data_IF_328014824853
#
_entry.id   IF_328014824853
#
_cell.length_a   1.000
_cell.length_b   1.000
_cell.length_c   1.000
_cell.angle_alpha   90.00
_cell.angle_beta   90.00
_cell.angle_gamma   90.00
#
_symmetry.space_group_name_H-M   'P 1'
#
loop_
_entity.id
_entity.type
_entity.pdbx_description
1 polymer ?
#
# COMPACT_ATOMS: atom_id res chain seq x y z
N UNK A 1 15.47 -24.33 -19.33
CA UNK A 1 16.11 -23.51 -18.74
C UNK A 1 14.66 -22.90 -18.07
N UNK A 2 14.54 -23.03 -16.88
CA UNK A 2 13.04 -22.56 -16.20
C UNK A 2 13.06 -21.21 -15.20
N UNK A 3 12.82 -20.62 -15.23
CA UNK A 3 12.22 -19.22 -14.87
C UNK A 3 11.14 -19.13 -13.91
N UNK A 4 11.23 -17.86 -12.92
CA UNK A 4 10.01 -18.04 -12.04
C UNK A 4 8.52 -17.27 -12.83
N UNK A 5 8.95 -16.71 -14.59
CA UNK A 5 7.55 -16.66 -14.97
C UNK A 5 7.01 -18.09 -15.50
N UNK A 6 8.05 -19.14 -15.35
CA UNK A 6 7.99 -20.90 -16.18
C UNK A 6 6.97 -21.09 -15.15
N UNK A 7 7.45 -21.11 -14.05
CA UNK A 7 6.97 -21.85 -12.52
C UNK A 7 5.63 -21.41 -12.71
N UNK A 8 5.40 -19.96 -12.46
CA UNK A 8 4.17 -19.25 -12.63
C UNK A 8 3.01 -19.27 -13.63
N UNK A 9 3.07 -19.74 -14.81
CA UNK A 9 2.63 -20.35 -15.62
C UNK A 9 2.27 -20.87 -15.97
N UNK A 10 2.97 -22.12 -16.07
CA UNK A 10 2.78 -23.39 -16.19
C UNK A 10 2.70 -24.06 -14.94
N UNK A 11 2.12 -23.53 -13.66
CA UNK A 11 1.34 -24.60 -12.48
C UNK A 11 2.67 -25.03 -11.93
N UNK A 12 4.13 -24.56 -11.95
CA UNK A 12 4.91 -25.68 -11.78
C UNK A 12 5.46 -25.43 -10.31
N UNK A 13 5.51 -27.20 -9.39
CA UNK A 13 6.27 -27.17 -7.94
C UNK A 13 7.74 -27.72 -8.26
N UNK A 14 8.87 -27.24 -7.79
CA UNK A 14 9.81 -27.47 -7.63
C UNK A 14 10.72 -27.90 -6.37
N UNK A 15 11.04 -28.81 -5.55
CA UNK A 15 11.92 -28.83 -4.40
C UNK A 15 12.79 -28.13 -4.80
N UNK A 16 13.44 -27.48 -3.44
CA UNK A 16 14.27 -26.25 -2.85
C UNK A 16 15.25 -27.38 -3.73
N UNK A 17 15.64 -28.54 -2.82
CA UNK A 17 16.65 -29.19 -3.15
C UNK A 17 17.45 -29.79 -4.70
N UNK A 18 16.10 -29.66 -5.71
CA UNK A 18 16.33 -29.78 -6.67
C UNK A 18 16.87 -28.68 -7.29
N UNK A 19 16.89 -27.54 -6.79
CA UNK A 19 17.20 -26.17 -7.46
C UNK A 19 18.89 -26.35 -8.08
N UNK A 20 19.58 -27.15 -7.07
CA UNK A 20 21.01 -27.01 -7.28
C UNK A 20 21.10 -27.66 -8.74
N UNK A 21 20.67 -28.16 -9.43
CA UNK A 21 20.75 -28.15 -11.31
C UNK A 21 20.34 -27.44 -11.93
N UNK A 22 20.04 -25.92 -11.25
CA UNK A 22 18.88 -25.17 -12.15
C UNK A 22 19.65 -23.64 -12.00
N UNK A 23 20.68 -23.57 -12.21
CA UNK A 23 21.33 -22.24 -11.90
C UNK A 23 20.38 -21.33 -12.76
N UNK A 24 20.12 -21.00 -13.76
CA UNK A 24 19.26 -19.91 -13.92
C UNK A 24 18.16 -19.57 -13.28
N UNK A 25 17.02 -20.42 -12.79
CA UNK A 25 15.92 -20.00 -11.66
C UNK A 25 16.75 -19.51 -10.39
N UNK A 26 17.90 -20.12 -9.96
CA UNK A 26 18.62 -20.04 -8.76
C UNK A 26 18.96 -18.18 -8.99
N UNK A 27 19.54 -18.14 -9.66
CA UNK A 27 19.73 -16.78 -10.11
C UNK A 27 18.79 -15.65 -10.04
N UNK A 28 17.36 -16.11 -10.99
CA UNK A 28 16.92 -15.41 -11.15
C UNK A 28 15.75 -15.17 -9.70
N UNK A 29 16.12 -15.89 -8.40
CA UNK A 29 15.12 -16.31 -7.07
C UNK A 29 16.30 -15.34 -6.44
N UNK A 30 17.69 -15.48 -6.90
CA UNK A 30 18.44 -14.06 -5.50
C UNK A 30 18.29 -13.57 -5.99
N UNK A 31 18.27 -12.56 -7.58
CA UNK A 31 17.96 -11.60 -7.79
C UNK A 31 16.85 -10.61 -7.39
N UNK A 32 15.57 -11.47 -7.16
CA UNK A 32 14.48 -11.28 -6.83
C UNK A 32 14.36 -11.02 -5.70
N UNK A 33 14.98 -11.73 -5.15
CA UNK A 33 14.79 -11.86 -3.41
C UNK A 33 16.32 -10.55 -2.70
N UNK A 34 17.21 -10.23 -3.57
CA UNK A 34 17.84 -9.02 -3.46
C UNK A 34 16.88 -7.89 -3.48
N UNK A 35 16.22 -7.41 -4.18
CA UNK A 35 15.43 -6.38 -4.36
C UNK A 35 14.42 -5.56 -3.30
N UNK A 36 14.51 -6.98 -3.20
CA UNK A 36 13.29 -6.20 -1.03
C UNK A 36 14.34 -6.91 -0.31
N UNK A 37 15.58 -6.91 -0.26
CA UNK A 37 16.43 -7.32 0.90
C UNK A 37 16.47 -8.14 1.80
N UNK A 38 16.25 -9.37 0.96
CA UNK A 38 16.43 -11.46 1.84
C UNK A 38 17.53 -11.28 1.88
N UNK A 39 17.93 -11.17 0.42
CA UNK A 39 19.46 -11.72 0.43
C UNK A 39 20.98 -10.83 0.08
N UNK A 40 22.15 -10.22 0.15
CA UNK A 40 22.85 -9.70 0.03
C UNK A 40 23.62 -10.38 -1.08
N UNK A 41 23.32 -10.17 -2.29
CA UNK A 41 24.32 -10.84 -3.61
C UNK A 41 25.57 -10.54 -3.22
N UNK A 42 26.34 -9.55 -2.17
CA UNK A 42 27.88 -9.68 -2.93
C UNK A 42 28.58 -10.91 -1.76
N UNK A 43 27.94 -11.61 -1.07
CA UNK A 43 28.47 -12.56 -0.89
C UNK A 43 27.77 -14.07 -0.63
N UNK A 44 27.28 -14.02 -2.21
CA UNK A 44 26.73 -15.02 -2.35
C UNK A 44 26.79 -15.41 -4.08
N UNK A 45 26.99 -16.81 -4.51
CA UNK A 45 27.76 -16.81 -5.74
C UNK A 45 26.17 -16.85 -6.93
N UNK A 46 26.20 -16.15 -7.81
CA UNK A 46 24.62 -16.02 -8.80
C UNK A 46 24.44 -17.66 -9.21
N UNK A 47 23.21 -18.25 -9.25
CA UNK A 47 23.11 -19.28 -9.75
C UNK A 47 23.21 -20.72 -8.99
N UNK A 48 24.28 -20.68 -7.80
CA UNK A 48 24.19 -21.72 -6.60
C UNK A 48 23.32 -21.50 -5.53
N UNK A 49 22.90 -22.55 -5.17
CA UNK A 49 22.01 -22.56 -4.21
C UNK A 49 22.64 -22.78 -2.98
N UNK A 50 23.21 -21.73 -2.11
CA UNK A 50 23.68 -21.56 -0.76
C UNK A 50 23.16 -21.89 0.27
N UNK A 51 23.45 -21.84 1.24
CA UNK A 51 22.86 -21.72 2.67
C UNK A 51 21.98 -20.66 2.59
N UNK A 52 22.55 -19.38 2.43
CA UNK A 52 21.69 -18.41 2.45
C UNK A 52 21.19 -18.26 1.41
N UNK A 53 20.81 -18.24 0.38
CA UNK A 53 19.35 -18.41 -0.54
C UNK A 53 18.66 -19.45 -0.07
N UNK A 54 19.33 -20.63 0.39
CA UNK A 54 18.05 -21.87 1.10
C UNK A 54 17.13 -20.55 2.13
N UNK A 55 18.06 -19.92 3.14
CA UNK A 55 17.34 -19.57 4.00
C UNK A 55 16.70 -18.21 3.90
N UNK A 56 17.13 -17.24 2.77
CA UNK A 56 16.32 -16.54 2.25
C UNK A 56 15.01 -16.38 1.62
N UNK A 57 14.70 -17.95 1.13
CA UNK A 57 13.85 -18.42 0.16
C UNK A 57 12.88 -18.86 1.33
N UNK A 58 12.77 -19.69 2.30
CA UNK A 58 12.44 -19.83 3.53
C UNK A 58 11.70 -18.50 4.59
N UNK A 59 12.16 -17.75 4.49
CA UNK A 59 12.38 -16.57 5.28
C UNK A 59 10.90 -16.03 4.43
N UNK A 60 10.99 -15.78 2.98
CA UNK A 60 10.52 -15.07 1.77
C UNK A 60 8.93 -16.24 2.07
N UNK A 61 9.00 -17.15 2.20
CA UNK A 61 7.91 -18.28 2.16
C UNK A 61 7.13 -17.66 3.31
N UNK A 62 7.96 -17.86 4.54
CA UNK A 62 7.01 -17.45 5.85
C UNK A 62 6.45 -16.29 5.87
N UNK A 63 7.26 -15.06 5.37
CA UNK A 63 6.64 -13.67 5.69
C UNK A 63 5.41 -13.40 4.19
N UNK A 64 5.53 -14.17 3.23
CA UNK A 64 4.52 -14.47 2.04
C UNK A 64 3.15 -15.47 2.30
N UNK A 65 3.20 -16.09 3.34
CA UNK A 65 2.02 -17.15 3.85
C UNK A 65 2.31 -18.13 2.85
N UNK A 66 3.08 -17.85 2.11
CA UNK A 66 3.72 -19.55 1.51
C UNK A 66 3.82 -20.77 1.97
N UNK A 67 3.05 -21.58 2.75
CA UNK A 67 3.15 -22.91 3.40
C UNK A 67 3.53 -23.88 2.55
N UNK A 68 4.28 -23.75 1.99
CA UNK A 68 5.00 -24.58 1.23
C UNK A 68 6.69 -25.21 1.23
N UNK A 69 7.43 -26.20 1.40
CA UNK A 69 8.82 -26.33 1.00
C UNK A 69 9.24 -26.09 -0.08
N UNK A 70 8.13 -26.01 -1.06
CA UNK A 70 8.71 -25.88 -2.68
C UNK A 70 8.92 -24.36 -3.06
N UNK A 71 9.46 -24.42 -4.06
CA UNK A 71 9.27 -23.53 -5.07
C UNK A 71 7.92 -23.53 -5.86
N UNK A 72 6.65 -22.52 -5.31
CA UNK A 72 5.02 -23.36 -6.32
C UNK A 72 5.08 -22.23 -7.11
N UNK A 73 4.53 -22.30 -7.99
CA UNK A 73 3.46 -20.97 -8.22
C UNK A 73 2.97 -20.03 -7.46
N UNK A 74 2.41 -20.16 -6.76
CA UNK A 74 2.33 -19.14 -5.25
C UNK A 74 3.34 -18.90 -5.29
N UNK A 75 4.52 -19.30 -4.76
CA UNK A 75 5.90 -18.68 -4.66
C UNK A 75 6.22 -17.51 -5.62
N UNK A 76 6.63 -17.90 -6.74
CA UNK A 76 6.55 -17.32 -7.64
C UNK A 76 6.28 -15.98 -8.30
N UNK A 77 4.61 -16.38 -8.05
CA UNK A 77 3.83 -15.25 -8.49
C UNK A 77 4.24 -14.17 -7.38
N UNK A 78 4.03 -14.24 -6.02
CA UNK A 78 4.40 -13.34 -4.70
C UNK A 78 5.62 -12.80 -4.99
N UNK A 79 6.31 -13.39 -5.59
CA UNK A 79 7.66 -13.10 -5.45
C UNK A 79 8.03 -11.76 -6.76
N UNK A 80 7.76 -12.07 -8.05
CA UNK A 80 7.34 -11.46 -9.07
C UNK A 80 6.75 -10.02 -8.88
N UNK A 81 5.38 -10.27 -8.05
CA UNK A 81 4.52 -9.46 -8.24
C UNK A 81 5.23 -8.33 -6.72
N UNK A 82 5.54 -8.22 -5.93
CA UNK A 82 6.01 -7.65 -4.90
C UNK A 82 7.48 -6.78 -5.29
N UNK A 83 8.36 -7.59 -6.37
CA UNK A 83 9.86 -7.17 -6.99
C UNK A 83 9.30 -6.25 -8.19
N UNK A 84 7.99 -6.07 -8.83
CA UNK A 84 7.94 -5.43 -9.47
C UNK A 84 7.37 -4.05 -9.64
N UNK A 85 8.24 -2.93 -10.05
CA UNK A 85 8.50 -1.55 -10.08
C UNK A 85 7.28 -1.20 -10.17
N UNK A 86 6.11 -0.40 -8.80
CA UNK A 86 4.92 0.27 -8.78
C UNK A 86 5.33 1.50 -9.85
N UNK A 87 4.25 2.09 -10.59
CA UNK A 87 4.21 3.13 -11.03
C UNK A 87 3.54 4.19 -10.23
N UNK A 88 4.39 5.22 -9.75
CA UNK A 88 4.02 6.31 -8.73
C UNK A 88 3.77 7.65 -9.46
N UNK A 89 2.94 8.51 -9.60
CA UNK A 89 2.51 9.62 -10.26
C UNK A 89 3.67 10.46 -9.77
N UNK A 90 4.35 11.44 -10.69
CA UNK A 90 5.43 12.48 -10.19
C UNK A 90 5.02 13.41 -9.50
N UNK A 91 5.47 13.62 -8.33
CA UNK A 91 5.59 15.27 -7.75
C UNK A 91 4.61 16.33 -8.75
N UNK A 92 3.43 16.86 -8.05
CA UNK A 92 2.77 17.66 -9.43
C UNK A 92 2.83 19.28 -9.05
N UNK A 93 3.68 19.58 -10.17
CA UNK A 93 4.16 20.71 -10.58
C UNK A 93 2.23 22.01 -10.10
N UNK A 94 2.24 23.24 -9.82
CA UNK A 94 1.38 23.88 -9.37
C UNK A 94 1.23 24.35 -11.16
N UNK A 95 -0.07 24.45 -11.59
CA UNK A 95 -0.85 25.01 -12.95
C UNK A 95 -1.56 25.58 -12.63
N UNK A 96 -2.09 26.73 -13.90
CA UNK A 96 -3.44 27.30 -13.85
C UNK A 96 -4.15 26.61 -14.99
N UNK A 97 -5.64 26.49 -14.37
CA UNK A 97 -6.48 25.74 -15.19
C UNK A 97 -7.70 26.64 -15.36
N UNK A 98 -7.45 26.79 -16.94
CA UNK A 98 -8.63 28.18 -17.47
C UNK A 98 -9.92 26.95 -17.86
N UNK A 99 -11.13 27.40 -16.56
CA UNK A 99 -12.48 26.93 -16.93
C UNK A 99 -13.35 28.51 -17.57
N UNK A 100 -14.11 27.80 -18.41
CA UNK A 100 -15.10 28.33 -18.95
C UNK A 100 -16.41 28.58 -18.38
N UNK A 101 -16.66 27.33 -17.98
CA UNK A 101 -17.45 26.52 -17.55
C UNK A 101 -17.25 25.07 -16.48
N UNK A 102 -18.43 25.69 -15.51
CA UNK A 102 -18.11 24.38 -14.40
C UNK A 102 -18.09 22.58 -15.23
N UNK A 103 -17.13 22.06 -14.23
CA UNK A 103 -17.10 20.52 -15.10
C UNK A 103 -17.71 19.60 -13.87
N UNK A 104 -18.26 18.48 -14.57
CA UNK A 104 -18.72 17.34 -14.00
C UNK A 104 -19.88 17.16 -13.92
N UNK A 105 -20.33 16.77 -12.56
CA UNK A 105 -22.37 16.29 -12.14
C UNK A 105 -22.89 17.79 -12.06
N UNK A 106 -23.90 17.88 -13.40
CA UNK A 106 -24.60 18.88 -13.78
C UNK A 106 -24.39 19.99 -14.28
N UNK A 107 -22.87 20.07 -14.66
CA UNK A 107 -22.00 20.92 -14.61
C UNK A 107 -22.47 21.87 -16.43
N UNK A 108 -21.56 22.66 -16.82
CA UNK A 108 -21.46 23.84 -18.21
C UNK A 108 -20.86 22.38 -19.01
N UNK A 109 -20.21 22.12 -18.80
CA UNK A 109 -19.20 20.64 -19.44
C UNK A 109 -18.65 20.94 -20.81
N UNK A 110 -18.05 22.21 -20.95
CA UNK A 110 -17.54 22.42 -22.26
C UNK A 110 -16.38 21.53 -22.69
N UNK A 111 -16.07 20.87 -23.72
CA UNK A 111 -15.05 20.03 -23.79
C UNK A 111 -13.75 20.50 -23.86
N UNK A 112 -13.57 21.63 -24.13
CA UNK A 112 -11.86 21.88 -23.56
C UNK A 112 -11.75 22.09 -21.82
N UNK A 113 -13.04 22.42 -20.85
CA UNK A 113 -12.66 22.61 -19.51
C UNK A 113 -12.65 20.64 -19.35
N UNK A 114 -13.56 20.06 -19.77
CA UNK A 114 -13.80 18.74 -19.21
C UNK A 114 -12.39 18.21 -19.41
N UNK A 115 -11.40 18.24 -20.81
CA UNK A 115 -10.38 17.62 -21.35
C UNK A 115 -9.21 18.16 -20.52
N UNK A 116 -9.47 19.59 -19.88
CA UNK A 116 -8.39 19.86 -18.60
C UNK A 116 -8.69 19.61 -17.23
N UNK A 117 -9.34 19.19 -16.78
CA UNK A 117 -9.72 18.51 -15.52
C UNK A 117 -9.75 17.59 -15.78
N UNK A 118 -9.61 16.58 -16.82
CA UNK A 118 -9.50 14.64 -16.84
C UNK A 118 -7.82 14.53 -16.91
N UNK A 119 -7.08 15.53 -17.59
CA UNK A 119 -6.05 15.30 -17.90
C UNK A 119 -4.91 16.24 -16.18
N UNK A 120 -5.26 16.64 -15.76
CA UNK A 120 -4.75 17.48 -14.12
C UNK A 120 -5.36 15.80 -13.81
N UNK A 121 -6.95 15.45 -13.18
CA UNK A 121 -6.66 14.20 -12.51
C UNK A 121 -5.92 12.78 -13.13
N UNK A 122 -5.88 13.07 -14.08
CA UNK A 122 -5.08 11.62 -14.47
C UNK A 122 -3.52 12.00 -14.17
N UNK A 123 -2.85 13.27 -14.56
CA UNK A 123 -1.70 13.79 -14.02
C UNK A 123 -1.57 13.32 -12.45
N UNK A 124 -2.36 13.79 -11.76
CA UNK A 124 -2.84 12.97 -10.20
C UNK A 124 -2.72 11.63 -10.10
N UNK A 125 -3.04 10.80 -10.89
CA UNK A 125 -3.23 9.33 -11.13
C UNK A 125 -4.22 9.35 -10.34
N UNK A 126 -5.55 9.64 -10.32
CA UNK A 126 -6.53 9.51 -10.77
C UNK A 126 -7.12 8.63 -11.69
N UNK A 127 -8.36 7.61 -11.57
CA UNK A 127 -8.50 6.94 -12.71
C UNK A 127 -9.64 7.34 -13.68
N UNK A 128 -9.10 8.42 -14.50
CA UNK A 128 -9.79 8.78 -16.22
C UNK A 128 -9.47 8.57 -17.02
N UNK A 129 -9.88 8.60 -18.08
CA UNK A 129 -9.81 9.04 -19.57
C UNK A 129 -9.00 10.34 -20.17
N UNK A 130 -8.36 10.71 -20.60
CA UNK A 130 -8.17 11.94 -21.29
C UNK A 130 -8.63 12.36 -22.78
N UNK A 131 -10.07 12.87 -22.51
CA UNK A 131 -10.80 12.79 -23.81
C UNK A 131 -11.48 14.59 -22.88
N UNK A 132 -12.62 14.70 -23.82
CA UNK A 132 -13.48 15.80 -23.49
C UNK A 132 -14.96 14.93 -22.76
N UNK A 133 -15.04 13.91 -22.63
CA UNK A 133 -16.47 13.36 -22.56
C UNK A 133 -16.48 13.41 -20.83
N UNK A 134 -17.22 13.37 -20.16
CA UNK A 134 -18.09 13.73 -18.79
C UNK A 134 -18.87 11.91 -18.78
N UNK A 135 -17.94 11.25 -18.01
CA UNK A 135 -18.54 9.74 -17.93
C UNK A 135 -18.91 9.46 -16.57
N UNK A 136 -18.95 8.25 -15.73
CA UNK A 136 -19.24 8.12 -14.85
C UNK A 136 -17.98 7.95 -14.01
N UNK A 137 -17.35 7.76 -14.08
CA UNK A 137 -15.76 7.66 -13.75
C UNK A 137 -15.44 9.13 -13.55
N UNK A 138 -15.57 10.07 -14.89
CA UNK A 138 -14.89 11.26 -14.20
C UNK A 138 -15.74 11.86 -13.42
N UNK A 139 -16.99 11.56 -12.60
CA UNK A 139 -18.03 12.07 -12.26
C UNK A 139 -17.43 11.69 -10.43
N UNK A 140 -16.97 10.29 -10.59
CA UNK A 140 -16.74 9.21 -9.31
C UNK A 140 -15.13 9.81 -9.12
N UNK A 141 -14.16 9.95 -9.93
CA UNK A 141 -13.30 10.61 -9.65
C UNK A 141 -12.76 12.28 -9.18
N UNK A 142 -13.55 12.86 -9.58
CA UNK A 142 -13.61 14.37 -8.76
C UNK A 142 -15.03 13.78 -7.30
N UNK A 143 -15.40 12.91 -7.30
CA UNK A 143 -16.24 12.78 -5.85
C UNK A 143 -14.94 12.08 -5.22
N UNK A 144 -14.08 11.55 -5.10
CA UNK A 144 -13.15 10.97 -4.35
C UNK A 144 -12.02 12.05 -3.76
N UNK A 145 -11.56 13.14 -5.30
CA UNK A 145 -11.01 13.95 -5.03
C UNK A 145 -11.71 14.80 -3.92
N UNK A 146 -12.55 15.62 -4.14
CA UNK A 146 -13.53 16.31 -3.04
C UNK A 146 -13.83 15.40 -2.17
N UNK A 147 -13.34 13.99 -1.06
CA UNK A 147 -13.97 13.77 -0.43
C UNK A 147 -12.78 13.85 0.54
N UNK A 148 -11.62 13.67 -0.16
CA UNK A 148 -10.23 13.98 -0.05
C UNK A 148 -9.72 14.84 0.96
N UNK A 149 -9.99 16.39 -0.24
CA UNK A 149 -9.62 17.78 0.07
C UNK A 149 -10.73 18.45 1.51
N UNK A 150 -11.67 17.45 1.83
CA UNK A 150 -12.57 17.74 2.70
C UNK A 150 -12.67 16.43 3.87
N UNK A 151 -11.69 16.40 4.10
CA UNK A 151 -11.51 15.15 5.12
C UNK A 151 -12.46 14.23 5.35
N UNK A 152 -13.40 12.95 4.18
CA UNK A 152 -14.10 12.60 4.44
C UNK A 152 -14.27 11.48 4.04
N UNK A 153 -14.50 10.62 4.91
CA UNK A 153 -14.77 8.66 5.23
C UNK A 153 -15.14 8.09 3.92
N UNK A 154 -15.71 8.94 2.91
CA UNK A 154 -16.47 8.01 2.22
C UNK A 154 -17.17 9.00 0.77
N UNK A 155 -17.73 8.52 -0.42
CA UNK A 155 -17.92 9.55 -1.53
C UNK A 155 -19.67 9.68 -1.50
N UNK A 156 -20.48 9.09 -0.65
CA UNK A 156 -21.54 9.07 -0.68
C UNK A 156 -22.46 10.27 0.19
N UNK A 157 -21.98 11.18 0.63
CA UNK A 157 -22.03 11.25 1.81
C UNK A 157 -23.11 12.67 1.93
N UNK A 158 -23.14 13.65 0.25
CA UNK A 158 -23.37 14.25 -0.59
C UNK A 158 -23.02 15.66 0.00
N UNK A 159 -23.61 17.20 0.27
CA UNK A 159 -22.97 18.28 0.00
C UNK A 159 -21.32 18.66 -0.29
N UNK A 160 -20.11 18.62 -0.43
CA UNK A 160 -19.30 19.32 -0.68
C UNK A 160 -18.20 18.30 -1.27
N UNK A 161 -19.00 17.05 -1.74
CA UNK A 161 -18.86 15.96 -2.96
C UNK A 161 -19.65 15.72 -3.53
N UNK A 162 -19.99 16.59 -4.19
CA UNK A 162 -21.19 16.68 -5.15
C UNK A 162 -20.91 15.91 -6.35
N UNK A 163 -19.69 15.92 -6.99
CA UNK A 163 -18.73 15.52 -8.08
C UNK A 163 -19.22 16.72 -9.41
N UNK A 164 -18.92 18.07 -9.01
CA UNK A 164 -18.85 18.94 -9.62
C UNK A 164 -17.65 20.16 -9.21
N UNK A 165 -16.94 20.78 -10.31
CA UNK A 165 -15.88 21.38 -10.32
C UNK A 165 -16.10 22.70 -10.61
N UNK A 166 -16.53 24.03 -9.94
CA UNK A 166 -16.93 25.31 -10.01
C UNK A 166 -15.63 25.82 -10.92
N UNK A 167 -15.80 26.89 -11.48
CA UNK A 167 -14.83 28.10 -11.76
C UNK A 167 -14.12 28.67 -10.45
N UNK A 168 -13.24 28.93 -10.44
CA UNK A 168 -12.64 29.64 -8.90
C UNK A 168 -13.27 28.86 -7.74
N UNK A 169 -13.92 27.73 -7.60
CA UNK A 169 -14.30 27.00 -6.47
C UNK A 169 -13.13 26.37 -5.47
N UNK A 170 -13.27 25.51 -4.42
CA UNK A 170 -12.18 25.08 -3.61
C UNK A 170 -11.63 24.01 -4.21
N UNK A 171 -12.50 22.90 -5.43
CA UNK A 171 -11.78 21.80 -6.14
C UNK A 171 -11.07 22.15 -7.25
N UNK A 172 -11.45 23.47 -7.74
CA UNK A 172 -10.24 24.08 -8.89
C UNK A 172 -9.30 24.58 -8.19
N UNK A 173 -9.39 25.48 -7.76
CA UNK A 173 -8.31 25.63 -6.62
C UNK A 173 -6.61 24.99 -6.16
N UNK A 174 -7.55 23.86 -5.50
CA UNK A 174 -6.48 22.78 -4.72
C UNK A 174 -6.39 21.87 -6.22
N UNK A 175 -6.90 21.64 -7.58
CA UNK A 175 -6.46 20.97 -8.73
C UNK A 175 -4.60 21.48 -9.08
N UNK A 176 -5.01 22.73 -9.20
CA UNK A 176 -3.91 23.73 -9.47
C UNK A 176 -2.75 23.79 -8.16
N UNK A 177 -2.62 23.69 -7.31
CA UNK A 177 -1.59 23.18 -6.18
C UNK A 177 -0.95 22.10 -6.29
N UNK A 178 0.81 22.49 -6.45
CA UNK A 178 1.78 21.64 -6.22
C UNK A 178 1.20 20.41 -5.32
N UNK A 179 0.35 20.75 -3.72
CA UNK A 179 0.11 20.02 -2.99
C UNK A 179 -1.52 19.18 -3.34
N UNK A 180 -2.08 18.75 -4.30
CA UNK A 180 -2.82 18.64 -4.53
C UNK A 180 -2.66 16.76 -4.40
N UNK A 181 -3.41 16.24 -3.81
CA UNK A 181 -3.24 15.04 -3.50
C UNK A 181 -3.53 13.90 -4.91
N UNK A 182 -1.89 13.48 -4.52
CA UNK A 182 -1.58 12.43 -5.58
C UNK A 182 -2.49 10.95 -5.33
N UNK A 183 -3.08 9.97 -6.11
CA UNK A 183 -3.86 8.71 -6.16
C UNK A 183 -2.44 7.85 -6.72
N UNK A 184 -2.47 6.68 -5.74
CA UNK A 184 -1.36 6.02 -6.23
C UNK A 184 -1.31 4.54 -5.63
N UNK A 185 -0.86 3.66 -5.55
CA UNK A 185 -0.68 2.20 -5.37
C UNK A 185 0.85 2.51 -4.40
N UNK A 186 0.12 1.75 -3.10
CA UNK A 186 1.02 1.26 -2.53
C UNK A 186 2.47 1.11 -2.63
N UNK A 187 3.68 1.50 -1.86
CA UNK A 187 4.59 0.72 -2.58
C UNK A 187 4.97 -0.58 -2.05
N UNK A 188 5.54 -1.58 -2.79
CA UNK A 188 6.14 -3.11 -2.49
C UNK A 188 6.72 -2.64 -0.74
N UNK A 189 7.71 -1.70 -0.70
CA UNK A 189 8.66 -1.62 0.46
C UNK A 189 9.59 -2.65 0.02
N UNK A 190 10.29 -3.05 1.19
CA UNK A 190 11.62 -3.50 1.33
C UNK A 190 12.46 -4.23 2.75
N UNK A 191 12.57 -4.86 3.13
CA UNK A 191 13.59 -4.95 4.08
C UNK A 191 14.13 -3.63 4.98
N UNK A 192 14.98 -3.08 4.08
CA UNK A 192 15.81 -1.47 4.61
C UNK A 192 14.71 -0.69 4.40
N UNK A 193 13.66 -1.12 4.35
CA UNK A 193 12.46 0.25 4.31
C UNK A 193 11.45 0.13 5.76
N UNK A 194 11.39 -1.20 6.17
CA UNK A 194 10.96 -1.65 8.01
C UNK A 194 9.59 -1.89 6.75
N UNK A 195 9.15 -1.81 6.06
CA UNK A 195 8.21 -2.41 5.24
C UNK A 195 7.72 -3.73 4.58
N UNK A 196 6.78 -4.09 3.90
CA UNK A 196 6.32 -4.51 3.09
C UNK A 196 4.69 -4.57 3.03
N UNK A 197 4.12 -4.64 1.67
CA UNK A 197 3.01 -4.38 0.74
C UNK A 197 2.28 -6.14 1.23
N UNK A 198 1.26 -5.97 2.11
CA UNK A 198 1.24 -7.81 2.01
C UNK A 198 0.37 -7.39 1.26
N UNK A 199 -0.98 -6.64 0.30
CA UNK A 199 -1.87 -7.00 -0.66
C UNK A 199 -0.71 -7.51 -1.89
N UNK A 200 0.23 -7.23 -2.61
CA UNK A 200 1.20 -7.57 -3.42
C UNK A 200 1.46 -9.33 -3.01
N UNK A 201 1.63 -9.66 -1.66
CA UNK A 201 1.75 -11.17 -1.60
C UNK A 201 0.50 -11.79 -1.32
N UNK A 202 -0.48 -10.94 -1.00
CA UNK A 202 -2.21 -11.88 -1.17
C UNK A 202 -2.75 -11.74 -2.62
N UNK A 203 -2.19 -10.73 -3.69
CA UNK A 203 -2.75 -10.96 -5.06
C UNK A 203 -3.85 -9.88 -5.22
N UNK A 204 -4.76 -9.29 -3.87
CA UNK A 204 -5.54 -8.34 -3.94
C UNK A 204 -5.21 -7.11 -4.32
N UNK A 205 -6.53 -6.32 -4.62
CA UNK A 205 -6.13 -4.69 -5.52
C UNK A 205 -6.37 -3.48 -4.09
N UNK A 206 -6.24 -3.94 -2.77
CA UNK A 206 -6.79 -3.47 -1.81
C UNK A 206 -5.91 -1.87 -1.48
N UNK A 207 -4.91 -2.25 -2.00
CA UNK A 207 -3.24 -1.03 -1.62
C UNK A 207 -3.43 0.31 -2.59
N UNK A 208 -4.77 0.87 -3.03
CA UNK A 208 -4.62 2.64 -3.71
C UNK A 208 -4.92 3.53 -2.78
N UNK A 209 -4.21 4.68 -2.63
CA UNK A 209 -4.26 5.74 -1.67
C UNK A 209 -3.56 7.01 -1.79
N UNK A 210 -3.59 7.50 -1.01
CA UNK A 210 -3.26 9.21 -1.59
C UNK A 210 -1.88 9.08 -1.09
N UNK A 211 -1.07 9.84 -1.55
CA UNK A 211 0.34 9.95 -1.43
C UNK A 211 0.41 10.19 0.25
N UNK A 212 -0.02 10.69 0.69
CA UNK A 212 -0.12 11.49 2.44
C UNK A 212 -0.03 9.97 2.67
N UNK A 213 -0.92 8.88 3.17
CA UNK A 213 -1.35 7.42 3.77
C UNK A 213 0.55 6.81 3.31
N UNK A 214 0.66 6.86 1.81
CA UNK A 214 2.00 5.73 1.45
C UNK A 214 3.07 6.86 2.22
N UNK A 215 3.61 8.34 2.10
CA UNK A 215 4.48 8.07 2.80
C UNK A 215 4.67 8.61 4.48
N UNK A 216 3.36 8.49 5.28
CA UNK A 216 3.12 8.45 6.70
C UNK A 216 4.13 6.82 6.83
N UNK A 217 3.37 6.21 5.94
CA UNK A 217 3.62 4.02 6.52
C UNK A 217 5.29 4.31 6.13
N UNK A 218 6.13 4.60 5.25
CA UNK A 218 6.96 5.07 4.54
C UNK A 218 8.23 5.23 6.12
N UNK A 219 7.57 6.49 6.57
CA UNK A 219 8.05 7.44 7.61
C UNK A 219 7.70 6.46 8.95
N UNK A 220 6.71 5.56 9.10
CA UNK A 220 6.68 5.26 10.15
C UNK A 220 7.48 3.88 9.89
N UNK A 221 8.09 3.32 8.99
CA UNK A 221 8.72 1.93 8.90
C UNK A 221 10.09 2.26 8.98
N UNK A 222 10.26 3.43 8.53
CA UNK A 222 11.80 4.03 8.59
C UNK A 222 12.24 4.01 9.97
N UNK A 223 11.23 4.61 11.14
CA UNK A 223 11.63 5.26 12.90
C UNK A 223 11.61 3.40 13.37
N UNK A 224 10.60 2.58 12.82
CA UNK A 224 10.45 1.30 13.48
C UNK A 224 11.60 0.61 13.05
N UNK A 225 12.02 0.30 11.80
CA UNK A 225 13.23 -0.44 11.44
C UNK A 225 14.47 0.36 12.20
N UNK A 226 14.90 1.79 12.38
CA UNK A 226 15.74 2.01 13.27
C UNK A 226 15.94 1.85 14.90
N UNK A 227 14.86 1.94 15.14
CA UNK A 227 14.42 1.93 16.66
C UNK A 227 14.00 0.50 16.90
N UNK A 228 13.46 -0.09 16.47
CA UNK A 228 13.28 -1.51 17.11
C UNK A 228 13.62 -2.61 16.51
N UNK A 229 13.85 -2.36 15.31
CA UNK A 229 14.48 -3.71 14.09
C UNK A 229 15.66 -3.91 13.99
N UNK A 230 16.29 -3.00 14.05
CA UNK A 230 17.81 -3.18 14.52
C UNK A 230 18.42 -3.85 15.78
N UNK A 231 17.46 -3.96 16.92
CA UNK A 231 17.70 -4.83 18.15
C UNK A 231 16.91 -6.03 18.05
N UNK A 232 15.96 -6.24 17.40
CA UNK A 232 15.21 -7.51 17.07
C UNK A 232 15.06 -7.36 15.48
N UNK A 233 15.89 -8.24 15.00
CA UNK A 233 15.95 -8.55 13.68
C UNK A 233 15.21 -9.40 12.94
N UNK A 234 14.79 -10.09 13.99
CA UNK A 234 13.69 -11.36 13.25
C UNK A 234 12.60 -10.79 13.92
N UNK A 235 12.12 -9.88 14.37
CA UNK A 235 10.39 -9.18 14.50
C UNK A 235 9.83 -8.98 12.85
N UNK A 236 8.93 -8.91 13.10
CA UNK A 236 8.27 -8.91 11.83
C UNK A 236 8.27 -7.27 11.37
N UNK A 237 8.19 -7.27 10.06
CA UNK A 237 8.64 -5.87 9.59
C UNK A 237 7.14 -5.21 9.40
N UNK A 238 6.48 -4.07 9.17
CA UNK A 238 5.27 -3.53 9.23
C UNK A 238 4.80 -3.96 8.12
N UNK A 239 3.28 -4.53 8.02
CA UNK A 239 2.99 -5.31 7.24
C UNK A 239 1.68 -4.61 6.74
N UNK A 240 1.72 -3.61 5.36
CA UNK A 240 0.23 -3.11 5.21
C UNK A 240 -0.27 -4.20 4.57
N UNK A 241 -1.70 -3.29 4.40
CA UNK A 241 -3.17 -4.28 4.40
C UNK A 241 -4.08 -2.80 3.77
N UNK A 242 -4.98 -3.40 3.40
CA UNK A 242 -6.24 -2.46 2.93
C UNK A 242 -5.80 -1.17 3.11
N UNK A 243 -5.99 -0.07 2.15
CA UNK A 243 -6.06 1.04 2.34
C UNK A 243 -7.72 1.50 1.06
N UNK A 244 -7.05 1.39 -0.50
CA UNK A 244 -8.66 1.74 -0.86
C UNK A 244 -8.45 0.96 -2.28
N UNK A 245 -9.82 0.68 -2.82
CA UNK A 245 -9.54 0.09 -4.22
C UNK A 245 -9.23 1.34 -5.41
N UNK A 246 -8.10 1.43 -6.63
CA UNK A 246 -7.37 1.49 -7.37
C UNK A 246 -8.40 2.95 -8.18
N UNK A 247 -9.92 2.79 -7.67
CA UNK A 247 -10.37 4.16 -8.38
C UNK A 247 -11.55 4.61 -6.71
N UNK A 248 -11.23 3.99 -5.76
CA UNK A 248 -11.90 4.27 -4.19
C UNK A 248 -13.25 4.10 -4.36
N UNK A 249 -14.08 4.60 -3.54
CA UNK A 249 -15.70 4.16 -2.90
C UNK A 249 -15.19 3.12 -2.27
N UNK A 250 -17.01 2.43 -2.00
CA UNK A 250 -17.42 0.87 -1.29
C UNK A 250 -16.25 0.31 -1.30
N UNK A 251 -15.89 -0.26 0.30
CA UNK A 251 -14.69 -1.45 0.29
C UNK A 251 -15.21 -2.15 1.28
N UNK A 252 -16.54 -3.01 0.95
CA UNK A 252 -17.31 -4.13 1.76
C UNK A 252 -15.86 -5.03 2.17
N UNK A 253 -16.19 -5.44 3.42
CA UNK A 253 -17.07 -5.16 4.71
C UNK A 253 -16.83 -3.88 5.41
N UNK A 254 -15.26 -3.39 5.60
CA UNK A 254 -15.27 -1.59 5.53
C UNK A 254 -16.06 -0.77 5.64
N UNK A 255 -16.56 -0.15 6.02
CA UNK A 255 -16.97 1.39 6.04
C UNK A 255 -15.84 1.98 5.81
N UNK A 256 -14.86 2.20 6.07
CA UNK A 256 -13.88 3.13 5.36
C UNK A 256 -13.28 2.96 4.55
N UNK A 257 -11.75 2.89 3.99
CA UNK A 257 -11.09 2.34 3.19
C UNK A 257 -11.93 2.85 1.20
N UNK A 258 -12.63 3.95 1.51
CA UNK A 258 -12.94 4.23 0.50
C UNK A 258 -12.06 5.65 -0.35
N UNK A 259 -11.15 6.67 0.25
CA UNK A 259 -10.61 7.71 0.18
C UNK A 259 -9.04 7.44 -0.12
N UNK A 260 -8.69 6.27 0.40
CA UNK A 260 -7.24 6.41 0.81
C UNK A 260 -6.47 7.21 1.66
N UNK A 261 -7.26 7.23 2.87
CA UNK A 261 -6.53 8.48 3.81
C UNK A 261 -6.35 7.54 5.44
N UNK A 262 -6.04 6.01 5.08
CA UNK A 262 -6.27 5.11 5.82
C UNK A 262 -5.70 3.59 5.42
N UNK A 263 -4.90 3.38 5.94
CA UNK A 263 -4.21 2.12 5.83
C UNK A 263 -4.34 0.97 7.06
N UNK A 264 -4.51 -0.55 6.49
CA UNK A 264 -4.44 -1.14 8.04
C UNK A 264 -3.26 -1.69 7.90
N UNK A 265 -2.86 -2.61 9.20
CA UNK A 265 -1.30 -2.85 9.78
C UNK A 265 -2.10 -4.22 10.41
N UNK A 266 -1.07 -5.53 8.94
CA UNK A 266 -1.66 -6.88 9.76
C UNK A 266 -0.77 -6.51 11.04
N UNK A 267 -1.09 -7.58 12.13
CA UNK A 267 -0.40 -7.57 13.61
C UNK A 267 0.40 -8.50 13.18
N UNK A 268 2.00 -8.10 13.77
CA UNK A 268 2.82 -8.94 13.94
C UNK A 268 3.03 -10.21 14.91
N UNK A 269 3.41 -11.26 14.01
CA UNK A 269 3.76 -12.21 14.54
C UNK A 269 4.90 -12.57 16.01
N UNK A 270 5.60 -13.45 16.80
CA UNK A 270 6.61 -13.80 16.98
C UNK A 270 7.42 -14.65 16.27
N UNK A 271 7.25 -14.82 15.47
CA UNK A 271 8.13 -15.80 14.09
C UNK A 271 8.81 -14.88 13.17
N UNK A 272 8.10 -13.74 13.20
CA UNK A 272 8.80 -12.51 12.38
C UNK A 272 7.34 -12.18 11.00
N UNK A 273 6.11 -13.32 11.11
CA UNK A 273 5.46 -13.25 9.87
C UNK A 273 4.84 -12.21 11.01
N UNK A 274 3.36 -12.01 10.02
CA UNK A 274 2.21 -10.94 10.07
C UNK A 274 1.08 -11.81 9.79
N UNK A 275 0.06 -11.25 10.05
CA UNK A 275 -1.30 -11.06 9.80
C UNK A 275 -2.04 -13.22 10.70
N UNK A 276 -3.11 -13.54 10.21
CA UNK A 276 -3.74 -14.85 10.08
C UNK A 276 -3.95 -14.81 11.87
N UNK A 277 -3.99 -13.53 12.59
CA UNK A 277 -3.54 -13.97 13.93
C UNK A 277 -4.80 -12.80 14.39
N UNK A 278 -4.94 -12.85 15.67
CA UNK A 278 -5.36 -11.52 16.67
C UNK A 278 -5.02 -11.27 17.73
N UNK A 279 -5.14 -10.48 19.11
CA UNK A 279 -4.33 -9.89 19.35
C UNK A 279 -4.65 -11.24 20.96
N UNK A 280 -5.13 -11.69 20.86
CA UNK A 280 -5.52 -12.62 21.93
C UNK A 280 -4.41 -13.87 21.54
N UNK A 281 -4.09 -14.35 20.80
CA UNK A 281 -3.55 -15.60 20.08
C UNK A 281 -1.99 -15.21 20.70
N UNK A 282 -1.62 -16.24 21.17
CA UNK A 282 -0.57 -16.58 21.76
C UNK A 282 0.84 -16.15 20.89
N UNK A 283 0.67 -16.27 19.63
CA UNK A 283 1.68 -16.12 18.40
C UNK A 283 1.80 -14.16 18.20
N UNK A 284 0.63 -13.43 19.36
CA UNK A 284 0.85 -12.01 18.67
C UNK A 284 2.03 -11.58 19.31
N UNK A 285 2.97 -10.53 18.70
CA UNK A 285 3.75 -10.26 19.31
C UNK A 285 3.64 -8.43 19.71
N UNK A 286 2.89 -8.58 20.99
CA UNK A 286 2.56 -6.86 21.21
C UNK A 286 3.40 -6.08 21.40
N UNK A 287 5.32 -6.67 21.24
CA UNK A 287 5.34 -5.59 21.98
C UNK A 287 6.27 -4.91 20.35
N UNK A 288 6.06 -5.45 19.31
CA UNK A 288 6.42 -5.26 18.01
C UNK A 288 5.07 -4.37 17.44
N UNK A 289 4.07 -4.55 17.91
CA UNK A 289 2.86 -3.76 17.57
C UNK A 289 3.31 -2.59 18.05
N UNK A 290 3.42 -2.39 19.71
CA UNK A 290 3.84 -1.28 20.41
C UNK A 290 4.61 -0.78 19.65
N UNK A 291 5.33 -1.20 19.39
CA UNK A 291 6.58 -0.03 18.30
C UNK A 291 6.49 0.55 17.01
N UNK A 292 6.00 -0.43 16.39
CA UNK A 292 4.77 0.04 15.52
C UNK A 292 3.94 1.43 15.48
N UNK A 293 3.21 1.25 16.12
CA UNK A 293 2.19 2.00 16.19
C UNK A 293 3.17 3.56 16.99
N UNK A 294 3.44 3.37 18.11
CA UNK A 294 4.65 4.70 18.67
C UNK A 294 5.25 5.58 17.25
N UNK A 295 5.68 4.65 16.19
CA UNK A 295 6.28 4.65 15.25
C UNK A 295 5.18 5.79 14.30
N UNK A 296 4.51 5.15 14.08
CA UNK A 296 3.32 6.15 13.75
C UNK A 296 2.90 7.49 14.39
N UNK A 297 2.78 7.08 15.33
CA UNK A 297 2.80 8.15 16.33
C UNK A 297 4.15 9.09 16.20
N UNK A 298 5.31 9.03 16.18
CA UNK A 298 5.95 9.81 15.91
C UNK A 298 6.54 10.29 14.63
N UNK A 299 6.31 9.49 13.58
CA UNK A 299 6.60 10.29 12.21
C UNK A 299 6.02 11.81 11.89
N UNK A 300 6.42 12.86 11.29
CA UNK A 300 5.97 14.29 11.64
C UNK A 300 5.30 14.41 9.92
N UNK A 301 5.44 13.42 9.04
CA UNK A 301 4.81 13.36 7.40
C UNK A 301 3.44 13.76 7.28
N UNK A 302 2.07 13.40 8.05
CA UNK A 302 1.27 13.57 8.25
C UNK A 302 0.63 13.08 9.53
N UNK A 303 -0.46 14.37 10.17
CA UNK A 303 -0.89 14.24 11.43
C UNK A 303 -2.07 13.13 11.52
N UNK A 304 -1.69 12.17 12.10
CA UNK A 304 -2.82 10.80 12.60
C UNK A 304 -4.06 11.38 13.27
N UNK A 305 -5.09 10.98 12.76
CA UNK A 305 -6.50 11.56 12.86
C UNK A 305 -6.93 10.29 14.00
N UNK A 306 -6.24 9.07 13.96
CA UNK A 306 -6.84 7.97 14.75
C UNK A 306 -6.39 6.82 14.40
N UNK A 307 -5.66 5.40 15.62
CA UNK A 307 -5.61 4.72 15.62
C UNK A 307 -6.66 3.48 16.22
N UNK A 308 -7.19 2.41 15.12
CA UNK A 308 -8.38 1.35 15.49
C UNK A 308 -7.60 0.33 16.07
N UNK A 309 -7.68 -0.08 17.29
CA UNK A 309 -7.14 -1.59 17.36
C UNK A 309 -7.49 -2.20 18.81
N UNK A 310 -7.76 -3.23 19.09
CA UNK A 310 -8.66 -3.48 20.32
C UNK A 310 -7.82 -4.11 21.27
N UNK A 311 -6.25 -3.81 21.35
CA UNK A 311 -5.30 -4.80 22.47
C UNK A 311 -5.90 -4.01 23.51
N UNK A 312 -5.97 -4.05 24.29
CA UNK A 312 -6.36 -2.72 25.69
C UNK A 312 -5.24 -2.70 26.34
N UNK A 313 -4.08 -3.19 26.61
CA UNK A 313 -2.55 -2.91 27.13
C UNK A 313 -2.30 -1.85 26.18
N UNK A 314 -2.51 -1.41 24.93
CA UNK A 314 -2.33 -0.65 23.87
C UNK A 314 -3.07 1.04 24.27
N UNK A 315 -4.31 0.37 23.98
CA UNK A 315 -5.19 1.28 24.80
C UNK A 315 -5.14 2.06 25.75
N UNK A 316 -4.65 1.01 26.97
CA UNK A 316 -3.97 1.67 28.26
C UNK A 316 -3.34 2.90 28.07
N UNK A 317 -2.33 2.81 27.52
CA UNK A 317 -0.84 3.49 26.74
C UNK A 317 -1.06 4.80 25.63
N UNK A 318 -2.17 4.88 25.74
CA UNK A 318 -2.69 5.77 24.69
C UNK A 318 -2.57 5.64 23.30
N UNK A 319 -1.90 4.46 22.71
CA UNK A 319 -1.60 4.62 21.27
C UNK A 319 -2.75 4.31 20.35
N UNK A 320 -3.70 3.57 20.69
CA UNK A 320 -4.80 3.39 19.89
C UNK A 320 -6.25 3.38 21.06
N UNK A 321 -7.47 3.40 19.72
CA UNK A 321 -8.63 3.31 20.40
C UNK A 321 -10.02 1.86 19.94
N UNK A 322 -10.53 1.64 20.58
CA UNK A 322 -11.07 0.29 20.57
C UNK A 322 -12.32 0.90 19.07
N UNK A 323 -12.59 -0.03 18.22
CA UNK A 323 -13.05 -0.21 17.50
C UNK A 323 -13.99 -1.59 16.68
N UNK A 324 -15.37 -1.82 16.80
CA UNK A 324 -15.55 -3.33 16.23
C UNK A 324 -14.84 -3.71 14.85
N UNK A 325 -14.76 -4.75 14.88
CA UNK A 325 -13.22 -5.76 14.16
C UNK A 325 -12.39 -5.42 14.00
N UNK A 326 -11.37 -4.65 14.83
CA UNK A 326 -10.09 -4.27 14.85
C UNK A 326 -9.42 -5.31 15.61
N UNK A 327 -9.72 -6.26 15.70
CA UNK A 327 -8.91 -7.45 16.82
C UNK A 327 -7.30 -8.31 15.97
N UNK A 328 -7.91 -7.96 14.73
CA UNK A 328 -6.79 -8.75 13.96
C UNK A 328 -5.94 -7.80 13.12
N UNK A 329 -6.38 -6.90 13.03
CA UNK A 329 -5.19 -5.63 12.37
C UNK A 329 -5.52 -4.43 13.27
N UNK A 330 -4.21 -3.32 12.93
CA UNK A 330 -4.39 -1.60 13.14
C UNK A 330 -5.08 -0.66 12.34
N UNK A 331 -6.19 -0.58 12.24
CA UNK A 331 -6.26 0.69 11.30
C UNK A 331 -5.96 1.79 11.45
N UNK A 332 -4.82 2.83 10.89
CA UNK A 332 -4.34 3.59 10.47
C UNK A 332 -5.27 5.18 10.07
N UNK A 333 -4.99 6.10 10.39
CA UNK A 333 -6.07 7.21 9.69
C UNK A 333 -5.47 8.53 10.14
N UNK A 334 -5.11 8.67 9.03
CA UNK A 334 -4.55 10.29 8.91
C UNK A 334 -5.49 11.45 8.34
N UNK A 335 -5.05 12.91 8.63
CA UNK A 335 -5.89 13.67 8.30
C UNK A 335 -5.03 14.61 6.64
N UNK A 336 -5.98 15.62 6.07
CA UNK A 336 -5.67 16.03 4.92
C UNK A 336 -4.13 16.89 5.55
N UNK A 337 -3.11 17.84 4.82
CA UNK A 337 -2.49 18.61 5.06
C UNK A 337 -2.90 19.88 4.93
#
# INVERSE_FOLDING_TARGET
MTNLQQIRDDVLSISISALVVDAPLVQDIQEHLAKIGFIDLSGVTLGVLSTETEAAIHKFQNIAGVNSTNITASFAKKLIDITTPKITPPPPAAITITLTGSVGAGGVNNPADVLAIKNRLADLGFQVSRNSIIDADTIKAIKLFQAIINEKDTLDIGGNVDGRVDVNGKTHKILEKSTAPRWQEMLSGSIPEGFLNNDDLQGDNGDFGTNWIVETVQAAALIYKDEYLRTHPNAALIATNDISKISGGKFPPHASHQVGMCCDIRLPRKDGASGGITYQDSEYDRAAMRAMLEAFRKQSKHRIRRIFFNDMTLIAAGLCQTASGHDNHAHIDILAP
#
